data_IF_930830219773
#
_entry.id   IF_930830219773
#
_cell.length_a   1.000
_cell.length_b   1.000
_cell.length_c   1.000
_cell.angle_alpha   90.00
_cell.angle_beta   90.00
_cell.angle_gamma   90.00
#
_symmetry.space_group_name_H-M   'P 1'
#
loop_
_entity.id
_entity.type
_entity.pdbx_description
1 polymer ?
#
# COMPACT_ATOMS: atom_id res chain seq x y z
N UNK A 1 45.28 -21.69 -16.46
CA UNK A 1 45.49 -20.40 -16.60
C UNK A 1 44.51 -19.18 -17.26
N UNK A 2 43.54 -19.34 -17.66
CA UNK A 2 42.63 -18.36 -18.89
C UNK A 2 41.56 -18.93 -18.10
N UNK A 3 41.47 -19.51 -17.49
CA UNK A 3 39.83 -20.06 -17.10
C UNK A 3 39.82 -19.73 -15.69
N UNK A 4 40.53 -19.06 -14.83
CA UNK A 4 40.01 -18.68 -13.60
C UNK A 4 38.93 -17.43 -13.44
N UNK A 5 39.16 -16.53 -14.47
CA UNK A 5 38.20 -15.70 -14.48
C UNK A 5 36.97 -15.72 -14.58
N UNK A 6 36.56 -17.26 -14.98
CA UNK A 6 35.14 -17.45 -15.35
C UNK A 6 34.34 -17.64 -13.81
N UNK A 7 35.61 -17.52 -12.73
CA UNK A 7 34.56 -18.32 -11.40
C UNK A 7 33.65 -17.33 -10.76
N UNK A 8 34.35 -16.17 -11.02
CA UNK A 8 33.29 -15.00 -10.13
C UNK A 8 31.91 -14.68 -10.29
N UNK A 9 31.55 -14.45 -11.61
CA UNK A 9 30.45 -14.34 -12.09
C UNK A 9 29.35 -14.96 -11.88
N UNK A 10 29.09 -15.68 -10.82
CA UNK A 10 28.23 -16.56 -10.47
C UNK A 10 28.19 -16.05 -8.92
N UNK A 11 27.98 -15.39 -8.29
CA UNK A 11 27.32 -14.37 -7.16
C UNK A 11 26.45 -13.27 -7.25
N UNK A 12 26.24 -13.13 -8.72
CA UNK A 12 24.50 -12.18 -8.80
C UNK A 12 23.70 -12.91 -7.58
N UNK A 13 24.20 -12.62 -6.42
CA UNK A 13 23.37 -12.62 -5.49
C UNK A 13 21.92 -11.66 -5.93
N UNK A 14 20.95 -12.97 -5.84
CA UNK A 14 19.14 -12.28 -5.91
C UNK A 14 19.18 -11.91 -5.02
N UNK A 15 19.52 -10.71 -4.38
CA UNK A 15 18.52 -9.56 -3.38
C UNK A 15 17.24 -10.06 -3.65
N UNK A 16 16.81 -11.24 -2.84
CA UNK A 16 15.43 -11.47 -2.64
C UNK A 16 15.09 -10.38 -1.41
N UNK A 17 14.71 -9.00 -1.80
CA UNK A 17 13.86 -8.11 -1.48
C UNK A 17 12.70 -8.56 -1.12
N UNK A 18 12.13 -10.15 -0.68
CA UNK A 18 11.17 -10.42 -0.08
C UNK A 18 10.66 -9.31 1.20
N UNK A 19 9.66 -8.81 0.52
CA UNK A 19 8.60 -7.70 1.54
C UNK A 19 8.33 -8.41 2.65
N UNK A 20 9.08 -8.80 3.93
CA UNK A 20 8.94 -9.40 4.83
C UNK A 20 8.05 -8.31 5.78
N UNK A 21 7.08 -8.77 6.54
CA UNK A 21 6.01 -8.35 7.49
C UNK A 21 6.83 -7.14 7.68
N UNK A 22 7.95 -7.24 8.60
CA UNK A 22 8.34 -6.35 9.02
C UNK A 22 8.75 -5.16 7.82
N UNK A 23 9.21 -5.45 7.12
CA UNK A 23 9.25 -3.93 5.95
C UNK A 23 8.11 -3.56 5.90
N UNK A 24 6.99 -4.02 5.68
CA UNK A 24 5.54 -3.77 5.59
C UNK A 24 5.24 -2.73 6.93
N UNK A 25 5.34 -3.22 7.44
CA UNK A 25 4.93 -2.35 9.22
C UNK A 25 5.92 -0.98 9.03
N UNK A 26 7.03 -1.40 8.83
CA UNK A 26 7.91 0.42 8.67
C UNK A 26 8.01 0.88 7.62
N UNK A 27 7.07 0.31 6.68
CA UNK A 27 6.98 1.05 5.56
C UNK A 27 6.07 2.56 5.28
N UNK A 28 7.18 3.49 4.55
CA UNK A 28 6.31 4.70 4.59
C UNK A 28 5.08 5.00 3.85
N UNK A 29 3.84 5.60 4.69
CA UNK A 29 2.83 5.74 3.10
C UNK A 29 3.22 7.63 3.24
N UNK A 30 3.31 8.22 1.66
CA UNK A 30 3.39 9.31 1.54
C UNK A 30 2.26 9.90 1.83
N UNK A 31 2.23 11.50 2.04
CA UNK A 31 0.75 12.26 1.85
C UNK A 31 1.08 12.54 0.33
N UNK A 32 -0.34 12.24 0.01
CA UNK A 32 -0.87 13.00 -1.29
C UNK A 32 -1.76 14.09 -0.70
N UNK A 33 -1.23 15.45 -1.08
CA UNK A 33 -2.27 16.39 -1.24
C UNK A 33 -3.62 16.25 -2.57
N UNK A 34 -4.65 16.71 -1.53
CA UNK A 34 -6.07 16.05 -2.31
C UNK A 34 -6.46 17.17 -3.16
N UNK A 35 -5.72 18.89 -3.12
CA UNK A 35 -5.83 19.52 -3.69
C UNK A 35 -5.29 19.18 -5.36
N UNK A 36 -4.73 18.83 -5.24
CA UNK A 36 -4.01 18.11 -6.54
C UNK A 36 -4.69 16.99 -7.37
N UNK A 37 -5.69 16.43 -6.63
CA UNK A 37 -6.25 14.80 -6.97
C UNK A 37 -7.46 15.37 -7.84
N UNK A 38 -7.48 15.17 -9.20
CA UNK A 38 -9.03 15.47 -9.70
C UNK A 38 -9.87 14.85 -9.88
N UNK A 39 -11.36 14.94 -9.96
CA UNK A 39 -12.56 14.52 -9.58
C UNK A 39 -12.63 13.02 -10.26
N UNK A 40 -12.77 12.41 -9.63
CA UNK A 40 -13.21 10.78 -10.44
C UNK A 40 -12.90 9.37 -9.10
N UNK A 41 -13.04 8.60 -9.97
CA UNK A 41 -12.66 6.67 -8.84
C UNK A 41 -11.66 6.23 -9.40
N UNK A 42 -10.41 6.32 -8.69
CA UNK A 42 -9.58 5.27 -8.54
C UNK A 42 -9.35 3.97 -8.11
N UNK A 43 -8.68 3.27 -8.91
CA UNK A 43 -8.12 2.08 -8.23
C UNK A 43 -6.96 2.42 -7.98
N UNK A 44 -6.46 1.30 -6.86
CA UNK A 44 -5.23 1.33 -6.46
C UNK A 44 -5.03 -0.25 -5.80
N UNK A 45 -3.93 -0.20 -5.93
CA UNK A 45 -3.43 -1.89 -5.37
C UNK A 45 -1.96 -2.05 -4.33
N UNK A 46 -1.74 -3.15 -4.22
CA UNK A 46 -0.44 -3.24 -3.13
C UNK A 46 -0.23 -4.76 -2.92
N UNK A 47 0.98 -5.23 -3.37
CA UNK A 47 1.35 -6.84 -3.03
C UNK A 47 2.09 -6.61 -2.30
N UNK A 48 2.85 -7.97 -1.65
CA UNK A 48 3.38 -8.37 -0.72
C UNK A 48 3.41 -9.72 -0.32
N UNK A 49 4.29 -10.59 -0.39
CA UNK A 49 4.44 -11.90 0.36
C UNK A 49 3.23 -13.04 -0.13
N UNK A 50 2.50 -12.83 -1.80
CA UNK A 50 1.23 -13.59 -2.16
C UNK A 50 0.30 -12.66 -1.51
N UNK A 51 0.45 -11.96 -1.08
CA UNK A 51 -1.29 -11.38 -0.69
C UNK A 51 -1.20 -10.00 -1.54
N UNK A 52 -2.61 -9.99 -1.81
CA UNK A 52 -2.71 -8.27 -2.43
C UNK A 52 -3.81 -7.85 -2.03
N UNK A 53 -3.76 -6.57 -2.06
CA UNK A 53 -4.71 -5.63 -1.52
C UNK A 53 -5.35 -4.80 -2.84
N UNK A 54 -6.54 -4.48 -2.68
CA UNK A 54 -7.04 -3.53 -3.64
C UNK A 54 -7.90 -2.45 -3.27
N UNK A 55 -7.95 -1.10 -3.36
CA UNK A 55 -9.14 -0.37 -2.85
C UNK A 55 -9.53 0.72 -4.22
N UNK A 56 -10.83 0.76 -4.07
CA UNK A 56 -11.51 1.87 -4.80
C UNK A 56 -11.88 3.38 -4.25
N UNK A 57 -11.01 4.71 -4.60
CA UNK A 57 -11.36 5.47 -4.29
C UNK A 57 -12.32 7.02 -4.91
N UNK A 58 -12.87 7.37 -4.19
CA UNK A 58 -13.81 7.86 -5.24
C UNK A 58 -13.71 9.63 -4.69
N UNK A 59 -12.87 10.45 -5.85
CA UNK A 59 -12.64 11.85 -4.68
C UNK A 59 -13.72 12.82 -6.24
N UNK A 60 -13.86 13.54 -5.04
CA UNK A 60 -14.84 15.15 -5.58
C UNK A 60 -14.41 16.27 -4.68
N UNK A 61 -14.40 17.38 -5.60
CA UNK A 61 -14.27 18.92 -4.43
C UNK A 61 -13.31 18.45 -3.84
N UNK A 62 -11.31 18.05 -3.96
CA UNK A 62 -10.73 17.71 -3.38
C UNK A 62 -10.92 16.76 -1.77
N UNK A 63 -11.62 16.37 -1.79
CA UNK A 63 -12.18 15.66 -1.02
C UNK A 63 -12.27 13.87 -1.70
N UNK A 64 -12.01 13.08 -0.26
CA UNK A 64 -12.62 11.78 -0.66
C UNK A 64 -13.59 11.26 0.19
N UNK A 65 -14.94 10.79 -0.85
CA UNK A 65 -16.36 10.79 -0.66
C UNK A 65 -16.22 9.64 -0.13
N UNK A 66 -15.83 8.39 -0.92
CA UNK A 66 -15.89 7.10 -0.35
C UNK A 66 -14.66 6.12 -0.76
N UNK A 67 -14.25 4.84 0.02
CA UNK A 67 -13.32 4.29 -0.18
C UNK A 67 -14.13 3.09 0.17
N UNK A 68 -13.67 2.63 -1.31
CA UNK A 68 -14.71 0.36 -0.83
C UNK A 68 -12.65 -0.14 -0.94
N UNK A 69 -12.94 -1.07 0.11
CA UNK A 69 -12.03 -1.98 -0.18
C UNK A 69 -12.30 -3.37 -1.14
N UNK A 70 -11.74 -3.37 -2.14
CA UNK A 70 -12.42 -4.40 -3.23
C UNK A 70 -11.50 -5.48 -2.81
N UNK A 71 -10.15 -6.02 -2.34
CA UNK A 71 -9.43 -6.82 -2.09
C UNK A 71 -8.85 -7.00 -0.62
N UNK A 72 -8.84 -7.82 -0.24
CA UNK A 72 -8.07 -7.92 1.02
C UNK A 72 -8.10 -9.09 2.14
N UNK A 73 -7.42 -9.96 2.72
CA UNK A 73 -6.70 -11.21 3.24
C UNK A 73 -8.44 -11.29 4.21
N UNK A 74 -8.68 -12.42 4.44
CA UNK A 74 -10.06 -12.95 5.23
C UNK A 74 -9.81 -12.68 6.58
N UNK A 75 -8.65 -12.78 6.99
CA UNK A 75 -8.22 -13.12 8.29
C UNK A 75 -8.94 -11.78 9.58
N UNK A 76 -8.66 -12.26 10.63
CA UNK A 76 -9.79 -11.64 11.83
C UNK A 76 -9.00 -9.93 11.84
N UNK A 77 -7.15 -10.19 11.83
CA UNK A 77 -6.63 -8.84 11.74
C UNK A 77 -6.52 -8.10 10.62
N UNK A 78 -6.98 -8.74 9.60
CA UNK A 78 -6.78 -7.77 7.93
C UNK A 78 -8.50 -7.33 8.02
N UNK A 79 -9.82 -7.84 8.66
CA UNK A 79 -11.04 -7.21 9.12
C UNK A 79 -10.56 -5.76 9.82
N UNK A 80 -10.10 -6.75 10.66
CA UNK A 80 -9.44 -4.90 11.65
C UNK A 80 -9.39 -3.62 11.41
N UNK A 81 -7.81 -3.99 10.28
CA UNK A 81 -7.32 -3.01 9.30
C UNK A 81 -8.24 -2.26 8.41
N UNK A 82 -9.33 -2.79 7.98
CA UNK A 82 -10.69 -2.05 7.36
C UNK A 82 -10.97 -0.67 8.00
N UNK A 83 -10.50 -0.43 9.38
CA UNK A 83 -10.77 0.44 10.21
C UNK A 83 -10.39 1.89 9.74
N UNK A 84 -8.92 2.15 8.90
CA UNK A 84 -8.28 2.87 8.36
C UNK A 84 -8.98 3.55 7.43
N UNK A 85 -10.32 3.01 6.79
CA UNK A 85 -11.18 3.59 5.77
C UNK A 85 -11.93 4.61 6.83
N UNK A 86 -12.54 4.43 7.68
CA UNK A 86 -13.05 5.46 8.42
C UNK A 86 -12.02 6.52 8.71
N UNK A 87 -10.81 6.47 9.40
CA UNK A 87 -9.99 7.32 9.54
C UNK A 87 -9.92 8.04 8.58
N UNK A 88 -9.08 7.77 7.31
CA UNK A 88 -9.34 8.77 5.77
C UNK A 88 -10.31 9.14 5.49
N UNK A 89 -11.66 8.82 5.57
CA UNK A 89 -12.90 9.74 5.52
C UNK A 89 -13.28 10.62 6.59
N UNK A 90 -12.74 10.48 7.91
CA UNK A 90 -12.98 11.45 8.94
C UNK A 90 -11.60 12.83 8.55
N UNK A 91 -10.41 11.91 8.63
CA UNK A 91 -9.32 12.87 8.50
C UNK A 91 -9.23 13.65 7.01
N UNK A 92 -9.57 13.04 6.22
CA UNK A 92 -9.29 13.57 4.84
C UNK A 92 -8.18 13.27 4.41
N UNK A 93 -7.62 12.76 4.87
CA UNK A 93 -5.62 12.08 4.32
C UNK A 93 -5.68 10.68 4.42
N UNK A 94 -4.92 10.37 3.32
CA UNK A 94 -4.49 9.32 3.16
C UNK A 94 -3.52 9.05 4.00
N UNK A 95 -3.07 9.47 4.78
CA UNK A 95 -1.20 8.69 5.99
C UNK A 95 -2.01 9.01 7.12
N UNK A 96 -3.06 8.45 7.52
CA UNK A 96 -3.52 8.29 8.69
C UNK A 96 -2.81 6.86 9.49
N UNK A 97 -2.93 7.11 11.44
CA UNK A 97 -2.28 5.67 11.23
C UNK A 97 -2.56 4.59 11.19
N UNK A 98 -2.01 3.67 11.38
CA UNK A 98 -2.69 2.10 11.16
C UNK A 98 -3.43 1.64 12.13
N UNK A 99 -4.29 0.40 12.42
CA UNK A 99 -4.92 -0.19 13.42
C UNK A 99 -3.99 -0.46 14.11
N UNK A 100 -4.10 -0.25 15.26
CA UNK A 100 -3.32 -1.35 16.64
C UNK A 100 -3.49 -2.61 16.41
N UNK A 101 -2.75 -3.44 16.71
CA UNK A 101 -2.88 -5.18 16.28
C UNK A 101 -3.24 -5.36 14.86
N UNK A 102 -3.32 -4.87 13.79
CA UNK A 102 -3.25 -4.82 12.50
C UNK A 102 -2.23 -3.97 11.41
N UNK A 103 -1.27 -3.76 11.85
CA UNK A 103 -0.65 -2.60 11.18
C UNK A 103 -0.13 -2.89 10.28
N UNK A 104 0.64 -4.48 9.71
CA UNK A 104 0.75 -5.14 8.50
C UNK A 104 -0.14 -4.35 7.08
N UNK A 105 -1.49 -4.93 7.75
CA UNK A 105 -2.22 -4.96 6.44
C UNK A 105 -3.27 -3.05 6.40
N UNK A 106 -2.82 -2.91 7.46
CA UNK A 106 -3.36 -1.49 7.94
C UNK A 106 -2.17 -0.68 6.53
N UNK A 107 -0.87 -0.85 6.35
CA UNK A 107 -0.24 -0.47 5.58
C UNK A 107 -0.39 -0.93 4.46
N UNK A 108 -0.97 -2.00 3.80
CA UNK A 108 -1.01 -2.49 2.60
C UNK A 108 -2.20 -1.93 2.47
N UNK A 109 -3.43 -0.92 3.14
CA UNK A 109 -4.41 -0.82 2.61
C UNK A 109 -3.59 0.74 2.57
N UNK A 110 -3.21 1.17 3.42
CA UNK A 110 -2.81 2.62 3.31
C UNK A 110 -2.39 2.77 2.06
N UNK A 111 -1.04 2.02 1.56
CA UNK A 111 -0.41 1.76 0.44
C UNK A 111 -0.93 1.84 -1.28
N UNK A 112 -1.94 1.11 -0.93
CA UNK A 112 -3.24 0.74 -1.86
C UNK A 112 -3.41 2.13 -2.12
N UNK A 113 -4.25 2.65 -1.08
CA UNK A 113 -4.92 3.91 -1.22
C UNK A 113 -3.66 4.91 -1.30
N UNK A 114 -2.63 5.42 -1.07
CA UNK A 114 -2.10 6.35 -1.87
C UNK A 114 -1.55 5.84 -3.10
N UNK A 115 -1.67 4.65 -3.63
CA UNK A 115 -1.15 4.35 -5.26
C UNK A 115 -2.70 4.79 -5.80
N UNK A 116 -3.83 4.57 -5.30
CA UNK A 116 -4.92 4.73 -5.58
C UNK A 116 -5.11 6.36 -6.62
N UNK A 117 -4.72 7.13 -5.07
CA UNK A 117 -4.86 8.91 -5.16
C UNK A 117 -3.93 9.36 -6.40
N UNK A 118 -2.70 8.85 -5.91
CA UNK A 118 -1.29 8.95 -7.28
C UNK A 118 -1.77 9.06 -8.68
N UNK A 119 -3.16 8.31 -9.13
CA UNK A 119 -3.48 8.40 -10.19
C UNK A 119 -4.11 9.15 -10.75
N UNK A 120 -4.86 10.12 -9.71
CA UNK A 120 -5.56 11.43 -9.68
C UNK A 120 -4.59 12.59 -10.10
N UNK A 121 -3.11 12.89 -9.63
CA UNK A 121 -2.93 13.64 -9.37
C UNK A 121 -2.19 14.31 -11.06
#
# INVERSE_FOLDING_TARGET
MKYLAALILLFSLTALSGCTNAAVRRMPINHVDLTQVKDGDYSGDYAYGGFSYEVKVSVADHQVKDLVIVKNRTTKHAKMAEGVVKRILEQQKNDVDAISGATTTSKALLKATENALAKGQ
#
